data_IF_030036298148
#
_entry.id   IF_030036298148
#
_cell.length_a   1.000
_cell.length_b   1.000
_cell.length_c   1.000
_cell.angle_alpha   90.00
_cell.angle_beta   90.00
_cell.angle_gamma   90.00
#
_symmetry.space_group_name_H-M   'P 1'
#
loop_
_entity.id
_entity.type
_entity.pdbx_description
1 polymer ?
#
# COMPACT_ATOMS: atom_id res chain seq x y z
N UNK A 1 0.67 -31.10 8.53
CA UNK A 1 0.60 -30.17 9.58
C UNK A 1 1.98 -28.84 8.95
N UNK A 2 3.29 -29.38 8.96
CA UNK A 2 4.34 -28.68 8.28
C UNK A 2 4.45 -27.96 6.91
N UNK A 3 4.29 -29.13 6.12
CA UNK A 3 3.89 -28.91 4.80
C UNK A 3 2.94 -28.27 4.51
N UNK A 4 1.93 -27.94 5.41
CA UNK A 4 0.47 -27.02 5.01
C UNK A 4 0.85 -25.61 5.29
N UNK A 5 1.65 -25.28 6.93
CA UNK A 5 2.42 -24.06 7.39
C UNK A 5 3.62 -23.31 5.90
N UNK A 6 3.80 -24.38 5.67
CA UNK A 6 5.21 -23.75 4.72
C UNK A 6 4.36 -22.74 3.61
N UNK A 7 3.02 -23.01 3.23
CA UNK A 7 2.08 -22.47 2.12
C UNK A 7 1.28 -20.99 2.66
N UNK A 8 1.60 -20.93 4.16
CA UNK A 8 1.08 -19.60 4.44
C UNK A 8 2.00 -18.51 4.51
N UNK A 9 1.47 -17.57 4.42
CA UNK A 9 1.82 -15.94 3.92
C UNK A 9 1.23 -15.33 5.20
N UNK A 10 2.23 -14.99 6.18
CA UNK A 10 1.99 -13.97 7.09
C UNK A 10 1.80 -12.30 7.27
N UNK A 11 0.41 -11.49 6.88
CA UNK A 11 0.86 -10.71 6.65
C UNK A 11 0.07 -9.23 8.01
N UNK A 12 1.12 -7.84 8.17
CA UNK A 12 0.63 -7.36 9.57
C UNK A 12 0.49 -6.36 8.75
N UNK A 13 -0.31 -5.58 9.43
CA UNK A 13 -0.55 -4.10 8.74
C UNK A 13 0.18 -3.48 9.50
N UNK A 14 0.85 -2.01 8.89
CA UNK A 14 1.36 -0.81 9.93
C UNK A 14 0.80 -0.11 9.48
N UNK A 15 -0.23 0.54 10.36
CA UNK A 15 -1.19 1.99 10.27
C UNK A 15 -1.40 2.53 11.55
N UNK A 16 -0.48 2.15 12.58
CA UNK A 16 -0.80 3.08 13.58
C UNK A 16 0.92 3.38 14.01
N UNK A 17 0.65 4.49 14.48
CA UNK A 17 2.49 4.88 15.15
C UNK A 17 3.14 3.88 15.92
N UNK A 18 2.11 3.19 16.94
CA UNK A 18 2.51 2.26 17.55
C UNK A 18 3.45 1.09 16.99
N UNK A 19 2.38 1.08 15.89
CA UNK A 19 2.61 -0.71 14.75
C UNK A 19 3.97 -0.16 14.05
N UNK A 20 3.96 1.03 13.68
CA UNK A 20 5.29 2.14 13.29
C UNK A 20 6.35 1.71 14.23
N UNK A 21 6.10 2.34 15.70
CA UNK A 21 7.41 2.10 16.35
C UNK A 21 8.19 1.05 16.41
N UNK A 22 7.22 -0.35 16.52
CA UNK A 22 7.34 -1.89 16.78
C UNK A 22 7.56 -2.21 15.56
N UNK A 23 7.85 -1.57 14.16
CA UNK A 23 7.30 -2.18 12.96
C UNK A 23 9.10 -3.16 13.17
N UNK A 24 10.37 -2.83 13.08
CA UNK A 24 11.32 -3.72 13.54
C UNK A 24 11.15 -5.11 14.64
N UNK A 25 11.21 -5.36 15.39
CA UNK A 25 10.54 -6.31 16.51
C UNK A 25 9.47 -7.40 15.79
N UNK A 26 8.58 -6.44 15.11
CA UNK A 26 7.36 -6.97 14.28
C UNK A 26 7.75 -7.98 13.08
N UNK A 27 8.60 -7.18 12.18
CA UNK A 27 9.72 -7.90 11.52
C UNK A 27 10.43 -9.18 11.82
N UNK A 28 10.69 -9.03 12.70
CA UNK A 28 11.64 -10.16 13.47
C UNK A 28 10.68 -11.21 14.00
N UNK A 29 9.45 -11.11 14.09
CA UNK A 29 8.53 -12.38 14.17
C UNK A 29 8.70 -13.73 13.42
N UNK A 30 8.78 -14.80 14.02
CA UNK A 30 8.41 -16.28 13.11
C UNK A 30 6.95 -16.26 12.51
N UNK A 31 7.01 -16.18 11.21
CA UNK A 31 5.76 -16.77 10.27
C UNK A 31 5.56 -15.11 9.50
N UNK A 32 5.84 -14.29 10.08
CA UNK A 32 6.07 -12.79 9.71
C UNK A 32 6.59 -12.85 8.23
N UNK A 33 6.27 -12.76 6.93
CA UNK A 33 6.65 -12.69 5.70
C UNK A 33 6.51 -11.07 5.28
N UNK A 34 5.86 -10.03 5.47
CA UNK A 34 4.78 -9.06 4.83
C UNK A 34 4.82 -8.15 6.10
N UNK A 35 5.84 -6.46 6.10
CA UNK A 35 4.55 -5.51 6.64
C UNK A 35 4.14 -4.67 5.26
N UNK A 36 2.79 -4.56 5.49
CA UNK A 36 1.95 -3.77 4.86
C UNK A 36 1.66 -2.17 5.39
N UNK A 37 1.98 -1.75 4.77
CA UNK A 37 1.44 -0.47 5.09
C UNK A 37 0.19 -0.08 4.40
N UNK A 38 -1.02 -0.07 5.56
CA UNK A 38 -1.89 0.88 4.85
C UNK A 38 -1.89 2.53 4.93
N UNK A 39 -1.73 3.36 3.82
CA UNK A 39 -1.51 4.89 4.25
C UNK A 39 -2.79 5.96 4.58
N UNK A 40 -3.89 5.13 3.97
CA UNK A 40 -4.62 6.11 4.49
C UNK A 40 -5.06 6.27 6.36
N UNK A 41 -5.04 4.69 6.78
CA UNK A 41 -5.39 4.83 8.54
C UNK A 41 -3.69 5.16 9.45
N UNK A 42 -2.55 4.65 8.00
CA UNK A 42 -1.26 5.27 9.16
C UNK A 42 -1.43 6.70 8.70
N UNK A 43 -1.55 7.54 7.93
CA UNK A 43 -1.46 9.06 8.14
C UNK A 43 -2.65 9.58 8.89
N UNK A 44 -3.65 9.07 9.14
CA UNK A 44 -4.76 9.46 10.37
C UNK A 44 -3.75 9.33 11.34
N UNK A 45 -3.11 8.16 12.14
CA UNK A 45 -2.65 7.71 13.29
C UNK A 45 -1.43 8.86 13.34
N UNK A 46 -0.85 9.12 12.29
CA UNK A 46 0.59 10.43 12.42
C UNK A 46 -0.33 11.60 12.78
N UNK A 47 -1.48 11.76 12.66
CA UNK A 47 -2.12 13.29 12.66
C UNK A 47 -2.23 13.75 11.08
N UNK A 48 -1.95 13.40 10.07
CA UNK A 48 -1.62 14.37 8.97
C UNK A 48 -2.40 13.38 7.77
N UNK A 49 -3.82 13.26 7.96
CA UNK A 49 -4.72 12.76 7.04
C UNK A 49 -4.83 12.98 5.87
N UNK A 50 -4.17 12.19 5.08
CA UNK A 50 -4.17 11.94 3.69
C UNK A 50 -2.77 12.90 3.16
N UNK A 51 -2.04 13.24 3.68
CA UNK A 51 -0.63 14.12 3.65
C UNK A 51 -0.07 13.16 2.83
N UNK A 52 0.57 12.35 1.72
CA UNK A 52 1.58 11.58 1.73
C UNK A 52 2.43 11.97 1.43
N UNK A 53 2.65 13.28 0.84
CA UNK A 53 4.30 14.19 0.75
C UNK A 53 4.54 14.61 1.99
N UNK A 54 4.13 14.72 3.20
CA UNK A 54 4.32 14.90 4.32
C UNK A 54 5.82 14.03 4.91
N UNK A 55 6.92 14.96 5.44
CA UNK A 55 8.17 14.45 5.62
C UNK A 55 7.89 13.21 6.67
N UNK A 56 6.80 13.05 7.89
CA UNK A 56 6.54 11.87 8.27
C UNK A 56 6.49 10.76 8.16
N UNK A 57 5.18 11.10 6.94
CA UNK A 57 4.74 9.93 6.28
C UNK A 57 5.68 8.99 4.86
N UNK A 58 6.71 9.88 4.45
CA UNK A 58 8.19 9.01 3.76
C UNK A 58 8.72 8.81 5.16
N UNK A 59 9.07 9.26 6.05
CA UNK A 59 10.13 8.67 7.10
C UNK A 59 9.56 7.09 7.87
N UNK A 60 8.00 7.51 7.64
CA UNK A 60 7.49 6.09 8.24
C UNK A 60 7.03 4.86 7.09
N UNK A 61 7.30 5.31 5.64
CA UNK A 61 7.41 3.91 4.66
C UNK A 61 9.35 3.85 4.70
N UNK A 62 10.21 4.70 4.51
CA UNK A 62 11.52 4.30 4.77
C UNK A 62 11.54 3.42 5.87
N UNK A 63 11.13 3.72 7.46
CA UNK A 63 11.39 3.01 8.68
C UNK A 63 10.84 1.62 8.59
N UNK A 64 9.68 1.06 7.69
CA UNK A 64 8.91 0.02 7.70
C UNK A 64 9.89 -0.75 6.26
N UNK A 65 9.83 -0.48 5.72
CA UNK A 65 11.33 -0.76 4.28
C UNK A 65 12.39 -1.34 5.05
N UNK A 66 13.12 -0.54 6.00
CA UNK A 66 14.26 -0.96 6.54
C UNK A 66 14.28 -1.54 7.46
N UNK A 67 12.78 -2.03 8.54
CA UNK A 67 12.61 -3.32 8.97
C UNK A 67 12.54 -4.64 8.49
N UNK A 68 11.79 -4.50 7.32
CA UNK A 68 11.82 -5.48 6.46
C UNK A 68 13.14 -6.05 5.86
N UNK A 69 14.14 -4.85 5.39
CA UNK A 69 15.15 -5.62 4.67
C UNK A 69 15.80 -5.84 5.79
N UNK A 70 15.89 -5.30 6.72
CA UNK A 70 16.79 -6.10 8.19
C UNK A 70 16.36 -7.36 8.66
N UNK A 71 15.50 -7.65 8.40
CA UNK A 71 14.66 -9.27 8.50
C UNK A 71 14.02 -10.28 7.22
N UNK A 72 14.27 -9.68 6.19
CA UNK A 72 14.15 -10.57 4.79
C UNK A 72 13.19 -10.64 4.56
N UNK A 73 12.31 -9.59 4.95
CA UNK A 73 10.52 -9.60 5.18
C UNK A 73 10.37 -8.88 3.63
N UNK A 74 8.85 -9.09 3.04
CA UNK A 74 8.58 -8.02 2.02
C UNK A 74 8.14 -6.72 2.58
N UNK A 75 8.23 -5.65 1.79
CA UNK A 75 7.84 -4.54 2.53
C UNK A 75 6.40 -4.55 1.29
N UNK A 76 5.11 -3.97 1.96
CA UNK A 76 3.79 -3.69 1.15
C UNK A 76 3.35 -2.73 1.43
N UNK A 77 2.54 -2.36 0.54
CA UNK A 77 1.59 -0.99 0.42
C UNK A 77 0.66 -1.02 -0.43
N UNK A 78 -0.87 -0.46 -0.19
CA UNK A 78 -1.76 -0.26 -0.88
C UNK A 78 -1.35 1.31 -1.45
N UNK A 79 -1.76 1.07 -3.03
CA UNK A 79 -1.71 2.50 -3.78
C UNK A 79 -2.51 2.36 -4.76
N UNK A 80 -3.29 3.59 -5.05
CA UNK A 80 -4.38 4.07 -5.85
C UNK A 80 -4.00 4.56 -7.01
N UNK A 81 -3.04 5.61 -7.03
CA UNK A 81 -2.09 6.40 -8.12
C UNK A 81 -1.09 5.32 -8.87
N UNK A 82 -1.28 5.18 -10.02
CA UNK A 82 -0.17 4.34 -11.05
C UNK A 82 0.84 5.31 -10.96
N UNK A 83 1.38 6.70 -10.45
CA UNK A 83 2.21 7.74 -10.23
C UNK A 83 3.03 7.55 -9.44
N UNK A 84 2.78 6.66 -8.31
CA UNK A 84 3.26 6.72 -7.50
C UNK A 84 4.15 5.05 -6.75
N UNK A 85 3.76 4.35 -8.06
CA UNK A 85 4.20 2.74 -8.16
C UNK A 85 5.52 2.35 -8.04
N UNK A 86 6.14 3.59 -9.07
CA UNK A 86 7.58 3.24 -9.46
C UNK A 86 8.71 4.06 -8.27
N UNK A 87 8.10 4.99 -7.77
CA UNK A 87 9.26 5.44 -6.66
C UNK A 87 8.82 4.63 -5.16
N UNK A 88 7.81 3.48 -5.32
CA UNK A 88 7.20 3.21 -3.96
C UNK A 88 8.46 1.53 -4.06
N UNK A 89 8.59 1.10 -5.46
CA UNK A 89 9.17 -0.08 -5.34
C UNK A 89 10.68 0.21 -5.37
N UNK A 90 11.20 1.80 -5.89
CA UNK A 90 12.60 2.34 -5.75
C UNK A 90 12.93 2.40 -4.43
N UNK A 91 12.03 2.72 -3.83
CA UNK A 91 12.31 2.61 -1.99
C UNK A 91 12.43 1.57 -1.15
N UNK A 92 11.58 0.55 -1.51
CA UNK A 92 12.22 -0.90 -1.70
C UNK A 92 10.59 -1.46 -1.28
N UNK A 93 9.66 -1.31 -1.93
CA UNK A 93 8.17 -2.31 -1.66
C UNK A 93 8.24 -3.15 -2.46
N UNK A 94 8.20 -4.24 -2.31
CA UNK A 94 8.09 -5.51 -3.34
C UNK A 94 6.87 -6.24 -3.13
N UNK A 95 5.92 -6.04 -2.60
CA UNK A 95 4.39 -6.75 -2.39
C UNK A 95 3.26 -4.88 -2.28
N UNK A 96 3.39 -4.82 -3.85
CA UNK A 96 2.40 -3.50 -3.93
C UNK A 96 0.68 -3.84 -4.94
N UNK A 97 0.02 -3.63 -3.49
CA UNK A 97 -1.52 -3.49 -4.02
C UNK A 97 -1.75 -2.44 -4.85
N UNK A 98 -2.47 -2.85 -6.12
CA UNK A 98 -2.77 -1.56 -6.76
C UNK A 98 -4.39 -1.79 -6.99
N UNK A 99 -4.70 -0.33 -6.34
CA UNK A 99 -6.13 0.10 -6.70
C UNK A 99 -7.40 -0.88 -5.75
N UNK A 100 -8.43 -0.74 -6.43
CA UNK A 100 -9.52 -1.95 -5.73
C UNK A 100 -10.86 -1.95 -7.20
N UNK A 101 -10.98 -3.19 -6.50
CA UNK A 101 -11.98 -3.70 -7.44
C UNK A 101 -13.20 -2.48 -8.06
N UNK A 102 -13.74 -2.14 -7.08
CA UNK A 102 -15.00 -1.11 -6.49
C UNK A 102 -14.32 0.28 -7.85
N UNK A 103 -13.01 0.88 -7.68
CA UNK A 103 -12.42 2.09 -8.26
C UNK A 103 -12.27 1.42 -9.53
N UNK A 104 -11.74 0.44 -10.38
CA UNK A 104 -11.49 0.06 -11.38
C UNK A 104 -13.20 -0.22 -12.16
N UNK A 105 -13.72 -0.36 -11.54
CA UNK A 105 -15.90 -0.45 -12.54
C UNK A 105 -15.91 0.88 -12.57
N UNK A 106 -15.64 1.60 -10.92
CA UNK A 106 -16.38 3.43 -11.49
C UNK A 106 -15.57 4.04 -12.41
N UNK A 107 -14.27 3.47 -12.74
CA UNK A 107 -13.53 4.42 -13.76
C UNK A 107 -13.74 3.80 -15.16
N UNK A 108 -13.73 2.42 -15.16
CA UNK A 108 -13.98 1.91 -16.37
C UNK A 108 -15.73 2.62 -16.87
N UNK A 109 -16.64 2.77 -16.27
CA UNK A 109 -18.00 3.04 -16.23
C UNK A 109 -18.13 4.53 -16.86
N UNK A 110 -17.17 5.12 -16.02
CA UNK A 110 -16.81 7.24 -15.90
C UNK A 110 -16.11 7.23 -17.40
N UNK A 111 -15.18 6.35 -17.70
CA UNK A 111 -14.60 6.37 -19.32
C UNK A 111 -15.85 6.44 -20.59
N UNK A 112 -16.32 5.22 -20.69
CA UNK A 112 -17.38 4.64 -21.31
C UNK A 112 -18.63 5.60 -20.93
N UNK A 113 -19.07 5.97 -20.62
CA UNK A 113 -19.97 6.95 -20.79
C UNK A 113 -19.51 8.73 -20.95
N UNK A 114 -18.57 8.78 -20.72
CA UNK A 114 -17.79 10.22 -21.06
C UNK A 114 -17.60 10.30 -23.00
N UNK A 115 -17.41 8.99 -23.31
CA UNK A 115 -16.77 8.93 -24.43
C UNK A 115 -18.46 8.97 -25.26
N UNK A 116 -19.39 8.10 -24.58
CA UNK A 116 -21.08 8.00 -25.48
C UNK A 116 -21.22 9.57 -25.50
N UNK A 117 -20.99 10.66 -24.29
CA UNK A 117 -21.66 11.72 -24.57
C UNK A 117 -21.08 12.50 -25.11
N UNK A 118 -19.84 12.73 -25.48
CA UNK A 118 -18.71 13.09 -26.24
C UNK A 118 -19.06 12.98 -27.65
N UNK A 119 -19.57 11.88 -28.33
CA UNK A 119 -20.34 11.37 -29.46
C UNK A 119 -21.53 12.25 -29.60
N UNK A 120 -22.54 12.01 -28.69
CA UNK A 120 -23.60 12.87 -28.66
C UNK A 120 -23.98 14.23 -29.04
N UNK A 121 -22.48 14.92 -28.23
CA UNK A 121 -22.71 16.31 -28.10
C UNK A 121 -22.02 16.91 -30.02
N UNK A 122 -20.93 15.81 -30.37
CA UNK A 122 -20.96 16.46 -31.50
C UNK A 122 -22.22 16.40 -32.87
N UNK A 123 -23.41 15.45 -32.41
CA UNK A 123 -24.13 14.72 -33.34
C UNK A 123 -25.16 16.34 -33.53
N UNK A 124 -25.06 17.27 -32.75
CA UNK A 124 -26.17 17.75 -32.49
C UNK A 124 -25.44 19.35 -32.83
#
# INVERSE_FOLDING_TARGET
MKRLNERVVGIIQIESSGGLRDADPIAAIDGVDVLFVGPADLSHSLGIPGQFQHPDYLAALERVVAACRAHGKAAGILVYDPAVVAPHLELGFTFVGIGAEAAFVADGARRYLDAVRGMTATAR
#
